data_IF_220530265793
#
_entry.id   IF_220530265793
#
_cell.length_a   1.000
_cell.length_b   1.000
_cell.length_c   1.000
_cell.angle_alpha   90.00
_cell.angle_beta   90.00
_cell.angle_gamma   90.00
#
_symmetry.space_group_name_H-M   'P 1'
#
loop_
_entity.id
_entity.type
_entity.pdbx_description
1 polymer ?
#
# COMPACT_ATOMS: atom_id res chain seq x y z
N UNK A 1 -17.33 41.32 -58.10
CA UNK A 1 -17.64 40.62 -58.97
C UNK A 1 -16.01 41.18 -60.04
N UNK A 2 -15.14 41.59 -60.22
CA UNK A 2 -14.01 41.08 -60.97
C UNK A 2 -13.01 39.83 -60.52
N UNK A 3 -12.86 39.56 -59.31
CA UNK A 3 -12.26 38.50 -58.84
C UNK A 3 -13.18 37.19 -59.40
N UNK A 4 -14.40 37.21 -59.84
CA UNK A 4 -15.30 36.11 -60.28
C UNK A 4 -15.18 36.40 -61.34
N UNK A 5 -15.37 36.99 -62.24
CA UNK A 5 -14.77 36.66 -63.29
C UNK A 5 -13.62 36.38 -63.70
N UNK A 6 -12.47 37.33 -63.44
CA UNK A 6 -11.07 36.85 -63.71
C UNK A 6 -10.86 35.40 -63.54
N UNK A 7 -11.78 34.26 -62.60
CA UNK A 7 -11.34 33.18 -62.51
C UNK A 7 -12.37 32.67 -63.36
N UNK A 8 -13.35 32.41 -63.81
CA UNK A 8 -14.32 32.36 -64.51
C UNK A 8 -13.16 32.18 -66.35
N UNK A 9 -12.56 33.55 -66.65
CA UNK A 9 -11.95 33.78 -68.06
C UNK A 9 -10.55 33.15 -67.99
N UNK A 10 -9.73 32.16 -66.33
CA UNK A 10 -8.91 31.99 -66.22
C UNK A 10 -9.16 29.86 -66.62
N UNK A 11 -10.62 29.79 -65.82
CA UNK A 11 -10.87 28.40 -66.19
C UNK A 11 -11.41 27.86 -67.89
N UNK A 12 -11.78 29.03 -68.27
CA UNK A 12 -11.99 29.53 -69.80
C UNK A 12 -10.89 29.22 -70.69
N UNK A 13 -9.92 29.39 -70.35
CA UNK A 13 -8.21 29.33 -71.29
C UNK A 13 -8.14 28.14 -70.51
N UNK A 14 -8.72 27.33 -69.46
CA UNK A 14 -7.58 26.11 -69.24
C UNK A 14 -8.82 25.00 -69.91
N UNK A 15 -9.91 25.42 -70.16
CA UNK A 15 -10.79 24.71 -70.95
C UNK A 15 -10.29 24.29 -72.20
N UNK A 16 -10.15 25.46 -73.03
CA UNK A 16 -9.82 25.34 -74.29
C UNK A 16 -8.42 24.87 -74.33
N UNK A 17 -7.12 24.92 -73.59
CA UNK A 17 -6.21 24.25 -73.85
C UNK A 17 -6.29 23.15 -73.29
N UNK A 18 -6.73 22.70 -72.30
CA UNK A 18 -7.29 21.24 -72.59
C UNK A 18 -7.99 20.08 -73.53
N UNK A 19 -8.70 21.34 -74.26
CA UNK A 19 -9.58 20.69 -75.28
C UNK A 19 -8.65 20.12 -76.57
N UNK A 20 -7.46 21.35 -77.13
CA UNK A 20 -6.19 21.38 -77.78
C UNK A 20 -5.64 19.92 -77.39
N UNK A 21 -5.32 20.02 -76.01
CA UNK A 21 -4.48 18.57 -75.84
C UNK A 21 -5.61 17.49 -75.88
N UNK A 22 -6.26 17.53 -76.38
CA UNK A 22 -7.83 16.08 -76.18
C UNK A 22 -8.11 15.99 -74.46
N UNK A 23 -8.16 16.36 -73.51
CA UNK A 23 -8.17 16.14 -72.23
C UNK A 23 -9.39 16.71 -71.92
N UNK A 24 -10.44 15.93 -72.73
CA UNK A 24 -11.65 16.09 -72.61
C UNK A 24 -12.40 16.34 -71.45
N UNK A 25 -11.86 15.49 -70.12
CA UNK A 25 -12.84 14.95 -69.16
C UNK A 25 -12.45 16.38 -67.92
N UNK A 26 -11.10 16.44 -68.02
CA UNK A 26 -10.73 18.09 -67.21
C UNK A 26 -10.96 19.25 -68.29
N UNK A 27 -11.19 19.59 -69.38
CA UNK A 27 -11.64 20.61 -70.09
C UNK A 27 -13.51 20.57 -69.34
N UNK A 28 -14.04 19.24 -69.81
CA UNK A 28 -15.49 18.92 -68.59
C UNK A 28 -15.83 19.63 -67.39
N UNK A 29 -14.60 19.45 -66.50
CA UNK A 29 -14.63 19.81 -65.23
C UNK A 29 -14.43 21.22 -64.70
N UNK A 30 -13.41 21.83 -65.69
CA UNK A 30 -13.60 23.50 -66.15
C UNK A 30 -15.09 23.77 -65.74
N UNK A 31 -15.31 23.47 -67.13
CA UNK A 31 -16.68 23.70 -67.47
C UNK A 31 -17.87 23.87 -66.27
N UNK A 32 -17.77 22.77 -65.58
CA UNK A 32 -18.88 22.13 -64.22
C UNK A 32 -18.36 23.22 -63.35
N UNK A 33 -17.35 23.74 -62.84
CA UNK A 33 -16.63 24.37 -61.91
C UNK A 33 -17.39 26.24 -62.46
N UNK A 34 -17.04 26.41 -63.69
CA UNK A 34 -17.62 27.72 -64.08
C UNK A 34 -19.08 27.88 -64.27
N UNK A 35 -19.72 26.82 -64.15
CA UNK A 35 -21.12 26.75 -63.90
C UNK A 35 -21.41 26.82 -62.15
N UNK A 36 -20.94 25.95 -61.40
CA UNK A 36 -21.28 26.45 -59.96
C UNK A 36 -21.30 27.80 -59.67
N UNK A 37 -19.82 28.78 -60.27
CA UNK A 37 -20.05 30.11 -60.04
C UNK A 37 -20.67 30.86 -60.48
N UNK A 38 -21.51 30.52 -61.96
CA UNK A 38 -22.18 31.35 -62.17
C UNK A 38 -22.70 30.00 -63.39
N UNK A 39 -24.29 29.64 -63.10
CA UNK A 39 -25.30 28.89 -63.31
C UNK A 39 -25.67 28.92 -65.01
N UNK A 40 -25.42 30.40 -65.42
CA UNK A 40 -25.71 31.18 -66.43
C UNK A 40 -25.15 31.22 -67.42
N UNK A 41 -23.52 31.15 -67.05
CA UNK A 41 -22.33 31.20 -68.11
C UNK A 41 -22.98 30.53 -69.55
N UNK A 42 -22.89 31.41 -70.92
CA UNK A 42 -23.26 30.55 -72.02
C UNK A 42 -22.27 29.95 -72.66
N UNK A 43 -21.25 30.77 -72.28
CA UNK A 43 -20.16 30.15 -72.81
C UNK A 43 -19.63 28.56 -72.76
N UNK A 44 -19.67 28.54 -71.08
CA UNK A 44 -19.52 27.19 -70.40
C UNK A 44 -20.18 26.24 -71.17
N UNK A 45 -21.54 26.61 -70.92
CA UNK A 45 -22.90 25.40 -71.63
C UNK A 45 -22.78 25.02 -72.91
N UNK A 46 -22.46 26.06 -73.90
CA UNK A 46 -21.85 25.68 -75.17
C UNK A 46 -20.92 24.74 -75.47
N UNK A 47 -19.88 25.23 -74.45
CA UNK A 47 -18.34 24.25 -74.23
C UNK A 47 -18.71 22.93 -74.02
N UNK A 48 -19.84 22.78 -72.84
CA UNK A 48 -20.26 21.10 -72.55
C UNK A 48 -21.26 20.87 -73.78
N UNK A 49 -21.74 21.30 -74.13
CA UNK A 49 -22.30 20.46 -75.31
C UNK A 49 -21.61 20.16 -76.57
N UNK A 50 -20.83 21.63 -76.89
CA UNK A 50 -19.37 20.87 -77.86
C UNK A 50 -18.46 19.94 -78.00
N UNK A 51 -17.75 19.71 -76.19
CA UNK A 51 -17.48 18.31 -76.29
C UNK A 51 -17.94 17.46 -75.67
N UNK A 52 -19.64 17.08 -75.46
CA UNK A 52 -20.27 15.99 -75.11
C UNK A 52 -19.66 14.77 -75.32
N UNK A 53 -19.61 14.38 -76.84
CA UNK A 53 -19.19 13.15 -77.51
C UNK A 53 -18.20 12.92 -77.26
N UNK A 54 -16.96 13.81 -76.86
CA UNK A 54 -15.47 12.83 -77.04
C UNK A 54 -15.32 13.00 -75.20
N UNK A 55 -16.35 13.72 -74.48
CA UNK A 55 -16.32 13.45 -72.90
C UNK A 55 -17.12 11.91 -72.68
N UNK A 56 -18.21 11.62 -73.61
CA UNK A 56 -19.08 10.28 -73.45
C UNK A 56 -17.97 9.08 -74.04
N UNK A 57 -17.11 9.39 -75.01
CA UNK A 57 -16.47 8.12 -75.72
C UNK A 57 -14.87 8.14 -74.32
N UNK A 58 -14.67 9.31 -74.02
CA UNK A 58 -13.54 9.32 -72.74
C UNK A 58 -14.36 8.41 -71.59
N UNK A 59 -15.25 8.69 -71.41
CA UNK A 59 -16.00 8.03 -69.76
C UNK A 59 -16.39 6.24 -70.15
N UNK A 60 -16.59 6.24 -71.57
CA UNK A 60 -16.07 4.59 -71.98
C UNK A 60 -15.34 3.82 -71.67
N UNK A 61 -14.28 4.82 -72.19
CA UNK A 61 -13.01 4.17 -72.12
C UNK A 61 -12.01 4.12 -70.54
N UNK A 62 -12.50 5.58 -69.95
CA UNK A 62 -11.99 5.42 -68.23
C UNK A 62 -13.11 3.91 -67.26
N UNK A 63 -13.93 3.88 -67.95
CA UNK A 63 -14.86 2.85 -67.55
C UNK A 63 -14.17 1.15 -67.69
N UNK A 64 -14.36 1.42 -68.19
CA UNK A 64 -13.07 -0.04 -69.15
C UNK A 64 -11.82 -0.42 -68.36
N UNK A 65 -10.95 0.81 -68.06
CA UNK A 65 -10.04 1.21 -66.97
C UNK A 65 -10.20 0.72 -65.91
N UNK A 66 -11.21 1.07 -65.15
CA UNK A 66 -11.70 0.85 -64.18
C UNK A 66 -11.92 -0.21 -63.79
N UNK A 67 -13.24 -1.04 -64.89
CA UNK A 67 -13.41 -2.44 -64.33
C UNK A 67 -12.36 -3.63 -64.57
N UNK A 68 -11.21 -3.32 -65.08
CA UNK A 68 -10.23 -3.86 -65.37
C UNK A 68 -9.02 -4.07 -64.21
N UNK A 69 -9.24 -2.81 -63.57
CA UNK A 69 -8.71 -1.93 -62.18
C UNK A 69 -9.42 -2.77 -60.88
N UNK A 70 -10.68 -2.78 -61.12
CA UNK A 70 -11.58 -3.39 -60.11
C UNK A 70 -11.15 -4.85 -60.12
N UNK A 71 -11.36 -5.47 -60.94
CA UNK A 71 -11.17 -7.19 -61.13
C UNK A 71 -9.53 -7.84 -61.05
N UNK A 72 -8.48 -6.42 -61.07
CA UNK A 72 -7.77 -7.09 -61.02
C UNK A 72 -7.14 -6.71 -59.59
N UNK A 73 -8.09 -6.22 -58.61
CA UNK A 73 -8.17 -5.99 -57.07
C UNK A 73 -7.17 -4.52 -56.66
N UNK A 74 -6.67 -3.81 -58.26
CA UNK A 74 -6.63 -2.58 -57.54
C UNK A 74 -7.52 -1.27 -57.25
N UNK A 75 -8.60 -1.45 -56.06
CA UNK A 75 -9.40 -0.94 -55.93
C UNK A 75 -9.03 0.72 -55.70
N UNK A 76 -7.84 0.93 -55.50
CA UNK A 76 -7.71 2.83 -55.50
C UNK A 76 -7.44 3.01 -56.94
N UNK A 77 -7.00 2.36 -58.13
CA UNK A 77 -7.22 2.86 -59.38
C UNK A 77 -8.32 2.46 -60.05
N UNK A 78 -9.38 2.09 -59.71
CA UNK A 78 -10.97 1.50 -60.02
C UNK A 78 -11.74 2.70 -59.12
N UNK A 79 -11.22 3.22 -58.59
CA UNK A 79 -12.14 4.50 -57.29
C UNK A 79 -11.67 5.38 -57.81
N UNK A 80 -10.44 6.03 -58.24
CA UNK A 80 -9.86 7.10 -59.13
C UNK A 80 -10.94 6.89 -60.49
N UNK A 81 -10.81 5.83 -61.50
CA UNK A 81 -11.43 5.72 -62.48
C UNK A 81 -13.07 6.12 -62.64
N UNK A 82 -13.66 5.44 -61.68
CA UNK A 82 -15.24 5.94 -61.89
C UNK A 82 -15.53 7.02 -60.90
N UNK A 83 -14.75 7.70 -59.86
CA UNK A 83 -15.39 8.86 -59.18
C UNK A 83 -14.69 9.96 -60.20
N UNK A 84 -13.88 10.13 -61.34
CA UNK A 84 -13.95 11.13 -62.30
C UNK A 84 -15.03 11.10 -63.82
N UNK A 85 -15.23 9.40 -63.49
CA UNK A 85 -16.85 9.55 -64.22
C UNK A 85 -17.98 10.48 -63.41
N UNK A 86 -18.22 9.98 -62.62
CA UNK A 86 -19.15 10.61 -61.35
C UNK A 86 -19.01 12.21 -61.38
N UNK A 87 -17.70 12.97 -61.40
CA UNK A 87 -17.88 14.31 -61.50
C UNK A 87 -18.43 14.80 -62.60
N UNK A 88 -17.90 14.22 -63.74
CA UNK A 88 -18.64 14.94 -65.03
C UNK A 88 -20.16 13.97 -65.82
N UNK A 89 -19.99 12.81 -65.09
CA UNK A 89 -21.46 12.10 -65.04
C UNK A 89 -21.77 12.08 -63.80
N UNK A 90 -22.81 12.57 -63.02
CA UNK A 90 -22.91 11.81 -62.05
C UNK A 90 -24.30 11.15 -62.03
N UNK A 91 -24.91 11.08 -62.83
CA UNK A 91 -26.24 10.32 -62.94
C UNK A 91 -25.34 8.60 -63.83
N UNK A 92 -24.10 8.83 -64.12
CA UNK A 92 -24.00 7.50 -64.51
C UNK A 92 -24.28 6.33 -63.98
N UNK A 93 -25.40 5.00 -63.55
CA UNK A 93 -25.48 4.15 -62.89
C UNK A 93 -24.27 3.17 -62.50
N UNK A 94 -23.03 3.11 -63.94
CA UNK A 94 -21.96 1.72 -63.57
C UNK A 94 -21.03 2.96 -62.80
N UNK A 95 -20.55 3.94 -62.61
CA UNK A 95 -19.53 4.86 -62.09
C UNK A 95 -20.40 4.39 -60.81
N UNK A 96 -21.52 5.04 -60.15
CA UNK A 96 -22.01 4.32 -58.96
C UNK A 96 -22.20 2.88 -58.11
N UNK A 97 -22.53 2.40 -59.29
CA UNK A 97 -22.77 0.90 -58.58
C UNK A 97 -21.11 0.33 -58.19
N UNK A 98 -20.14 0.53 -59.15
CA UNK A 98 -18.54 0.54 -58.63
C UNK A 98 -18.42 1.00 -57.81
N UNK A 99 -18.05 2.22 -57.38
CA UNK A 99 -17.62 3.44 -56.09
C UNK A 99 -18.56 2.74 -55.15
N UNK A 100 -19.74 2.40 -55.04
CA UNK A 100 -20.82 1.60 -53.99
C UNK A 100 -19.96 0.15 -53.47
N UNK A 101 -19.89 -0.76 -54.10
CA UNK A 101 -18.72 -1.48 -54.22
C UNK A 101 -17.32 -1.66 -53.84
N UNK A 102 -16.43 -0.91 -54.09
CA UNK A 102 -15.34 -0.53 -53.43
C UNK A 102 -15.22 0.37 -52.25
N UNK A 103 -16.60 0.82 -51.74
CA UNK A 103 -16.73 1.34 -50.57
C UNK A 103 -17.29 0.04 -49.67
N UNK A 104 -17.93 -0.71 -49.97
CA UNK A 104 -18.49 -1.93 -49.53
C UNK A 104 -17.10 -3.01 -48.88
N UNK A 105 -16.76 -3.25 -49.93
CA UNK A 105 -15.23 -3.29 -49.63
C UNK A 105 -14.38 -2.63 -49.08
N UNK A 106 -14.26 -1.46 -48.58
CA UNK A 106 -13.33 -1.15 -48.10
C UNK A 106 -13.96 -1.04 -46.62
N UNK A 107 -15.28 -1.23 -46.17
CA UNK A 107 -16.11 -1.29 -44.95
C UNK A 107 -15.76 -2.61 -44.77
N UNK A 108 -15.68 -4.02 -45.31
CA UNK A 108 -15.69 -5.15 -44.74
C UNK A 108 -14.21 -5.21 -44.01
N UNK A 109 -13.12 -4.32 -45.05
CA UNK A 109 -11.55 -4.77 -44.46
C UNK A 109 -11.50 -3.84 -43.09
N UNK A 110 -12.36 -2.67 -42.89
CA UNK A 110 -12.07 -2.08 -41.83
C UNK A 110 -13.21 -2.75 -41.04
N UNK A 111 -13.88 -3.38 -40.85
CA UNK A 111 -15.20 -4.68 -39.72
C UNK A 111 -14.28 -5.57 -39.30
N UNK A 112 -13.08 -6.16 -40.10
CA UNK A 112 -12.50 -7.07 -39.38
C UNK A 112 -11.35 -6.14 -38.50
N UNK A 113 -10.71 -5.35 -39.06
CA UNK A 113 -9.57 -4.28 -37.93
C UNK A 113 -10.50 -4.38 -36.73
N UNK A 114 -11.59 -3.65 -37.02
CA UNK A 114 -12.82 -3.31 -36.02
C UNK A 114 -12.87 -4.62 -35.18
N UNK A 115 -13.25 -5.86 -35.16
CA UNK A 115 -13.14 -6.71 -34.75
C UNK A 115 -12.11 -7.11 -33.89
N UNK A 116 -10.72 -6.99 -34.69
CA UNK A 116 -8.97 -7.33 -34.08
C UNK A 116 -8.95 -6.52 -33.11
N UNK A 117 -9.64 -4.64 -32.95
CA UNK A 117 -9.73 -3.75 -32.28
C UNK A 117 -10.79 -4.64 -30.99
N UNK A 118 -11.31 -4.77 -30.82
CA UNK A 118 -12.36 -5.55 -30.14
C UNK A 118 -12.03 -6.40 -28.74
N UNK A 119 -11.32 -7.16 -29.91
CA UNK A 119 -10.30 -8.45 -29.20
C UNK A 119 -9.02 -7.51 -28.17
N UNK A 120 -8.30 -6.75 -28.44
CA UNK A 120 -7.56 -6.08 -28.19
C UNK A 120 -8.27 -5.44 -26.74
N UNK A 121 -8.96 -4.04 -26.82
CA UNK A 121 -10.01 -3.77 -25.60
C UNK A 121 -11.04 -4.63 -24.42
N UNK A 122 -10.77 -6.16 -25.40
CA UNK A 122 -11.56 -6.76 -24.11
C UNK A 122 -10.31 -7.52 -23.04
N UNK A 123 -9.23 -7.58 -23.49
CA UNK A 123 -7.80 -7.78 -23.14
C UNK A 123 -7.41 -6.66 -22.40
N UNK A 124 -8.15 -5.83 -22.35
CA UNK A 124 -7.67 -4.11 -21.92
C UNK A 124 -6.41 -3.83 -22.29
N UNK A 125 -6.18 -4.72 -23.48
CA UNK A 125 -4.73 -3.87 -24.46
C UNK A 125 -5.51 -2.62 -25.12
N UNK A 126 -5.46 -1.71 -24.65
CA UNK A 126 -6.41 -0.39 -25.04
C UNK A 126 -4.82 0.12 -25.94
N UNK A 127 -3.99 0.23 -25.90
CA UNK A 127 -2.73 0.99 -27.02
C UNK A 127 -3.14 -0.21 -28.69
N UNK A 128 -3.30 -1.05 -28.41
CA UNK A 128 -3.33 -2.08 -29.55
C UNK A 128 -4.86 -1.87 -30.22
N UNK A 129 -5.63 -1.59 -29.05
CA UNK A 129 -7.09 -1.74 -29.83
C UNK A 129 -7.16 -0.07 -30.46
N UNK A 130 -7.03 1.02 -29.59
CA UNK A 130 -6.58 2.13 -30.42
C UNK A 130 -5.97 2.25 -31.37
N UNK A 131 -4.83 1.21 -31.87
CA UNK A 131 -4.44 1.32 -32.83
C UNK A 131 -5.14 0.49 -33.94
N UNK A 132 -5.90 0.03 -33.63
CA UNK A 132 -6.62 -1.38 -34.39
C UNK A 132 -8.12 -0.56 -35.43
N UNK A 133 -8.57 0.54 -34.34
CA UNK A 133 -9.60 1.07 -34.82
C UNK A 133 -9.36 2.19 -35.27
N UNK A 134 -7.83 2.92 -35.24
CA UNK A 134 -7.47 4.15 -35.81
C UNK A 134 -7.20 3.25 -37.56
N UNK A 135 -7.06 2.36 -37.70
CA UNK A 135 -6.49 1.37 -38.94
C UNK A 135 -7.96 1.30 -39.24
N UNK A 136 -8.94 0.79 -39.00
CA UNK A 136 -9.82 0.58 -39.36
C UNK A 136 -10.60 1.81 -40.11
N UNK A 137 -10.62 3.05 -39.33
CA UNK A 137 -10.99 4.05 -39.94
C UNK A 137 -10.20 4.62 -40.96
N UNK A 138 -9.16 4.52 -41.07
CA UNK A 138 -8.31 4.30 -42.10
C UNK A 138 -8.70 4.36 -43.60
N UNK A 139 -9.34 3.08 -43.24
CA UNK A 139 -10.29 2.33 -44.93
C UNK A 139 -11.62 2.67 -44.76
N UNK A 140 -12.58 2.96 -43.46
CA UNK A 140 -13.71 3.48 -43.92
C UNK A 140 -14.13 4.55 -42.72
N UNK A 141 -13.95 5.93 -42.86
CA UNK A 141 -14.23 6.88 -42.11
C UNK A 141 -15.30 7.29 -41.73
N UNK A 142 -16.26 6.93 -41.92
CA UNK A 142 -17.88 6.43 -41.72
C UNK A 142 -18.38 5.39 -41.39
N UNK A 143 -17.37 4.37 -40.43
CA UNK A 143 -17.45 3.38 -39.44
C UNK A 143 -17.65 3.45 -38.34
N UNK A 144 -19.22 3.94 -38.10
CA UNK A 144 -19.64 4.18 -36.84
C UNK A 144 -19.19 3.93 -35.62
N UNK A 145 -19.01 2.65 -35.32
CA UNK A 145 -18.63 1.79 -34.26
C UNK A 145 -17.70 1.88 -33.92
N UNK A 146 -16.45 1.47 -34.97
CA UNK A 146 -15.00 2.26 -35.06
C UNK A 146 -14.86 3.08 -34.17
N UNK A 147 -15.69 4.23 -34.16
CA UNK A 147 -15.44 5.73 -33.91
C UNK A 147 -15.06 5.94 -32.16
N UNK A 148 -16.80 4.96 -32.30
CA UNK A 148 -17.28 5.11 -30.83
C UNK A 148 -16.11 4.48 -29.82
N UNK A 149 -15.92 3.21 -30.45
CA UNK A 149 -14.70 2.57 -29.94
C UNK A 149 -13.65 2.86 -29.21
N UNK A 150 -12.68 3.66 -30.91
CA UNK A 150 -11.26 4.51 -30.48
C UNK A 150 -12.13 5.15 -29.66
N UNK A 151 -12.93 5.88 -28.76
CA UNK A 151 -12.64 7.46 -28.10
C UNK A 151 -12.89 6.62 -26.58
N UNK A 152 -13.26 5.51 -26.67
CA UNK A 152 -13.80 4.40 -25.35
C UNK A 152 -12.16 4.12 -25.08
N UNK A 153 -11.77 3.88 -25.91
CA UNK A 153 -10.26 2.73 -25.85
C UNK A 153 -9.17 4.06 -25.28
N UNK A 154 -9.43 5.23 -25.64
CA UNK A 154 -8.44 6.22 -25.94
C UNK A 154 -8.78 6.73 -24.75
N UNK A 155 -9.98 6.95 -24.00
CA UNK A 155 -10.39 7.69 -22.27
C UNK A 155 -9.99 6.47 -21.30
N UNK A 156 -10.07 5.09 -21.85
CA UNK A 156 -9.41 3.76 -20.79
C UNK A 156 -7.89 4.41 -21.01
N UNK A 157 -7.02 3.85 -21.77
CA UNK A 157 -5.94 4.37 -22.23
C UNK A 157 -5.12 4.93 -21.05
N UNK A 158 -6.20 6.51 -21.44
CA UNK A 158 -5.45 8.05 -20.91
C UNK A 158 -5.41 7.73 -19.34
N UNK A 159 -6.72 6.73 -18.90
CA UNK A 159 -7.01 6.56 -17.84
C UNK A 159 -5.56 5.76 -17.15
N UNK A 160 -5.87 4.21 -17.53
CA UNK A 160 -4.66 3.58 -17.48
C UNK A 160 -2.98 4.38 -17.12
N UNK A 161 -2.64 5.08 -18.17
CA UNK A 161 -1.58 5.77 -17.96
C UNK A 161 -1.45 6.36 -17.16
N UNK A 162 -2.44 7.25 -16.82
CA UNK A 162 -2.70 8.13 -15.48
C UNK A 162 -2.26 7.51 -14.42
N UNK A 163 -3.22 6.72 -13.93
CA UNK A 163 -3.24 6.02 -12.76
C UNK A 163 -1.52 5.08 -12.81
N UNK A 164 -1.29 4.34 -13.93
CA UNK A 164 0.51 3.83 -14.10
C UNK A 164 1.42 4.88 -13.05
N UNK A 165 1.22 6.06 -13.66
CA UNK A 165 2.20 7.61 -13.81
C UNK A 165 1.81 7.38 -11.99
N UNK A 166 0.76 7.40 -11.16
CA UNK A 166 0.31 7.54 -9.65
C UNK A 166 0.93 6.65 -9.14
N UNK A 167 0.75 5.44 -9.64
CA UNK A 167 0.99 4.29 -8.64
C UNK A 167 2.73 4.14 -9.02
N UNK A 168 3.77 4.45 -9.76
CA UNK A 168 4.84 4.44 -10.04
C UNK A 168 5.71 5.13 -9.02
N UNK A 169 4.88 6.74 -9.69
CA UNK A 169 5.79 7.53 -8.10
C UNK A 169 5.65 6.99 -6.57
N UNK A 170 4.33 6.16 -6.31
CA UNK A 170 4.62 5.51 -5.16
C UNK A 170 5.20 4.49 -5.03
N UNK A 171 5.87 3.87 -5.68
CA UNK A 171 6.39 2.57 -6.05
C UNK A 171 7.97 3.19 -6.17
N UNK A 172 8.29 4.30 -6.77
CA UNK A 172 9.55 4.51 -6.75
C UNK A 172 9.69 5.77 -5.19
N UNK A 173 8.70 5.78 -4.13
CA UNK A 173 9.04 5.99 -2.88
C UNK A 173 9.33 5.74 -1.88
N UNK A 174 8.91 3.88 -2.16
CA UNK A 174 8.88 2.89 -1.37
C UNK A 174 10.34 2.53 -1.37
N UNK A 175 10.85 2.61 -3.02
CA UNK A 175 12.37 1.93 -3.19
C UNK A 175 13.50 3.18 -2.16
N UNK A 176 13.36 4.22 -2.61
CA UNK A 176 13.84 5.51 -1.76
C UNK A 176 14.00 5.10 -0.14
N UNK A 177 12.76 4.47 0.11
CA UNK A 177 13.00 3.88 1.92
C UNK A 177 13.20 2.75 1.92
N UNK A 178 14.05 1.76 1.05
CA UNK A 178 14.09 0.46 1.30
C UNK A 178 13.61 -0.38 1.02
N UNK A 179 11.58 0.02 1.09
CA UNK A 179 11.27 -1.09 0.90
C UNK A 179 10.46 -1.68 -0.11
N UNK A 180 11.53 -2.51 -0.29
CA UNK A 180 11.41 -2.83 -2.19
C UNK A 180 10.30 -3.71 -2.10
N UNK A 181 9.80 -4.76 -1.02
CA UNK A 181 8.73 -5.51 -0.67
C UNK A 181 7.08 -4.71 -1.55
N UNK A 182 7.06 -3.85 -0.60
CA UNK A 182 5.97 -2.93 -1.22
C UNK A 182 6.30 -2.49 -2.59
N UNK A 183 7.36 -1.73 -3.01
CA UNK A 183 7.34 -1.33 -4.13
C UNK A 183 7.33 -2.41 -5.12
N UNK A 184 7.97 -3.54 -5.13
CA UNK A 184 7.76 -4.90 -6.03
C UNK A 184 5.92 -5.19 -6.14
N UNK A 185 5.08 -5.18 -4.88
CA UNK A 185 3.79 -5.05 -5.19
C UNK A 185 3.46 -4.20 -6.20
N UNK A 186 3.18 -2.50 -5.62
CA UNK A 186 3.04 -1.59 -6.81
C UNK A 186 3.23 -1.57 -7.95
N UNK A 187 4.78 -2.17 -8.06
CA UNK A 187 5.59 -1.75 -9.85
C UNK A 187 4.50 -3.44 -10.27
N UNK A 188 4.18 -4.12 -9.35
CA UNK A 188 3.41 -5.54 -10.12
C UNK A 188 1.80 -5.23 -10.21
N UNK A 189 1.62 -4.47 -9.43
CA UNK A 189 -0.14 -3.69 -9.88
C UNK A 189 0.00 -2.99 -11.14
N UNK A 190 0.88 -2.28 -11.55
CA UNK A 190 0.95 -1.20 -12.41
C UNK A 190 1.28 -2.51 -14.17
N UNK A 191 2.04 -3.77 -13.39
CA UNK A 191 2.58 -4.66 -15.05
C UNK A 191 0.78 -4.79 -15.10
N UNK A 192 -0.01 -5.90 -13.90
CA UNK A 192 -1.61 -6.33 -14.35
C UNK A 192 -2.33 -4.86 -14.55
N UNK A 193 -2.36 -3.65 -14.49
CA UNK A 193 -3.17 -2.43 -15.10
C UNK A 193 -2.66 -1.96 -16.57
N UNK A 194 -1.43 -2.12 -16.62
CA UNK A 194 -0.75 -1.77 -18.03
C UNK A 194 0.37 -2.78 -18.20
N UNK A 195 -0.16 -3.65 -19.59
CA UNK A 195 0.92 -4.41 -19.52
C UNK A 195 1.64 -4.65 -20.50
N UNK A 196 1.74 -3.38 -20.85
CA UNK A 196 2.40 -2.30 -21.98
C UNK A 196 3.51 -1.91 -21.23
N UNK A 197 3.37 -1.24 -19.67
CA UNK A 197 4.27 -0.84 -18.93
C UNK A 197 5.81 -1.08 -19.06
N UNK A 198 6.79 -0.65 -20.18
CA UNK A 198 8.31 -0.75 -20.29
C UNK A 198 8.62 -0.56 -18.65
N UNK A 199 8.33 0.58 -18.20
CA UNK A 199 9.52 1.13 -17.23
C UNK A 199 8.74 0.49 -16.26
N UNK A 200 7.74 0.20 -15.67
CA UNK A 200 7.40 -0.74 -14.15
C UNK A 200 7.88 -1.96 -14.49
N UNK A 201 7.91 -2.54 -15.43
CA UNK A 201 8.47 -4.39 -15.67
C UNK A 201 9.94 -4.40 -15.55
N UNK A 202 10.88 -3.09 -16.23
CA UNK A 202 12.67 -2.87 -15.57
C UNK A 202 12.53 -2.61 -14.58
N UNK A 203 11.67 -1.75 -13.98
CA UNK A 203 12.14 -1.43 -12.03
C UNK A 203 11.63 -2.42 -11.92
N UNK A 204 10.44 -3.46 -11.55
CA UNK A 204 10.71 -4.40 -10.82
C UNK A 204 11.48 -5.79 -11.11
N UNK A 205 11.93 -5.87 -12.32
CA UNK A 205 13.04 -6.35 -12.55
C UNK A 205 14.52 -6.41 -11.74
N UNK A 206 14.86 -4.75 -11.73
CA UNK A 206 15.88 -4.38 -11.46
C UNK A 206 15.41 -4.38 -9.76
N UNK A 207 14.66 -4.46 -8.99
CA UNK A 207 14.28 -5.12 -7.96
C UNK A 207 14.48 -6.22 -6.92
N UNK A 208 14.68 -7.49 -7.93
CA UNK A 208 14.78 -8.75 -7.03
C UNK A 208 15.78 -8.59 -6.64
N UNK A 209 16.78 -8.39 -7.49
CA UNK A 209 18.45 -8.57 -6.84
C UNK A 209 18.71 -7.85 -5.26
N UNK A 210 18.06 -6.65 -5.60
CA UNK A 210 18.03 -6.00 -4.18
C UNK A 210 16.95 -6.67 -2.99
N UNK A 211 15.97 -6.95 -3.02
CA UNK A 211 14.97 -7.85 -2.18
C UNK A 211 16.02 -9.50 -2.03
N UNK A 212 16.53 -10.00 -2.49
CA UNK A 212 16.80 -11.04 -2.56
C UNK A 212 17.97 -10.77 -1.49
N UNK A 213 19.02 -9.26 -1.65
CA UNK A 213 20.08 -9.66 -0.75
C UNK A 213 19.68 -8.75 0.66
N UNK A 214 18.52 -8.54 0.95
CA UNK A 214 17.81 -8.09 2.18
C UNK A 214 17.27 -9.21 3.03
N UNK A 215 16.70 -10.19 1.91
CA UNK A 215 16.37 -11.39 2.70
C UNK A 215 17.56 -12.35 3.18
N UNK A 216 18.69 -12.63 2.42
CA UNK A 216 19.77 -12.93 2.39
C UNK A 216 20.55 -12.40 3.91
N UNK A 217 20.62 -11.25 3.95
CA UNK A 217 21.08 -10.65 5.11
C UNK A 217 20.29 -10.87 6.11
N UNK A 218 18.85 -10.88 6.31
CA UNK A 218 18.16 -11.03 7.63
C UNK A 218 18.15 -12.84 7.84
N UNK A 219 18.31 -13.59 6.74
CA UNK A 219 19.00 -15.30 7.20
C UNK A 219 19.84 -14.95 7.87
N UNK A 220 20.96 -14.39 7.36
CA UNK A 220 22.78 -14.45 7.80
C UNK A 220 22.57 -13.86 9.30
N UNK A 221 22.14 -12.67 9.66
CA UNK A 221 21.94 -12.23 10.89
C UNK A 221 20.81 -13.36 11.70
N UNK A 222 20.04 -13.79 11.37
CA UNK A 222 19.02 -15.07 12.13
C UNK A 222 20.01 -16.10 12.38
N UNK A 223 20.80 -16.22 11.28
CA UNK A 223 21.39 -17.94 11.51
C UNK A 223 22.72 -17.27 12.84
N UNK A 224 23.09 -16.06 12.92
CA UNK A 224 23.98 -15.87 13.77
C UNK A 224 23.58 -15.61 14.98
N UNK A 225 22.35 -15.11 15.18
CA UNK A 225 21.89 -15.14 16.56
C UNK A 225 21.30 -16.72 17.50
N UNK A 226 21.01 -17.60 15.96
CA UNK A 226 20.44 -18.73 16.45
C UNK A 226 21.96 -19.16 17.04
N UNK A 227 22.85 -19.15 16.71
CA UNK A 227 23.97 -19.71 16.51
C UNK A 227 24.65 -19.31 18.28
N UNK A 228 24.20 -17.89 18.81
CA UNK A 228 24.36 -17.44 19.78
C UNK A 228 23.44 -17.81 20.98
N UNK A 229 22.19 -18.93 20.92
CA UNK A 229 20.75 -18.96 21.11
C UNK A 229 20.65 -17.69 21.58
N UNK A 230 20.49 -16.85 21.00
CA UNK A 230 19.41 -15.42 20.98
C UNK A 230 18.24 -16.14 20.43
N UNK A 231 17.18 -16.86 20.51
CA UNK A 231 16.27 -17.56 19.86
C UNK A 231 15.20 -16.47 19.36
N UNK A 232 14.82 -15.39 20.64
CA UNK A 232 14.07 -14.11 19.44
C UNK A 232 14.66 -13.35 19.05
N UNK A 233 15.92 -13.19 19.01
CA UNK A 233 16.20 -12.41 17.55
C UNK A 233 16.35 -13.07 16.67
N UNK A 234 16.78 -14.31 16.42
CA UNK A 234 16.75 -15.31 15.29
C UNK A 234 15.59 -15.10 14.82
N UNK A 235 14.46 -15.66 15.61
CA UNK A 235 13.25 -15.91 14.77
C UNK A 235 12.35 -14.63 14.45
N UNK A 236 12.59 -13.28 14.91
CA UNK A 236 12.68 -12.05 14.23
C UNK A 236 12.97 -12.01 13.02
N UNK A 237 14.40 -12.48 12.95
CA UNK A 237 15.20 -12.59 11.47
C UNK A 237 14.37 -13.20 10.52
N UNK A 238 14.26 -14.57 10.82
CA UNK A 238 13.70 -15.85 9.88
C UNK A 238 11.91 -15.75 9.64
N UNK A 239 11.45 -14.93 11.02
CA UNK A 239 9.96 -14.57 10.84
C UNK A 239 9.70 -13.52 9.13
N UNK A 240 10.66 -12.36 9.20
CA UNK A 240 11.11 -11.47 8.33
C UNK A 240 11.22 -11.68 6.96
N UNK A 241 12.50 -13.05 7.14
CA UNK A 241 12.33 -13.34 5.71
C UNK A 241 11.50 -14.01 5.40
N UNK A 242 10.73 -15.29 6.08
CA UNK A 242 9.81 -16.35 5.47
C UNK A 242 9.08 -15.22 5.06
N UNK A 243 7.90 -13.91 5.54
CA UNK A 243 7.41 -12.87 5.22
C UNK A 243 7.46 -12.38 3.62
N UNK A 244 8.92 -12.34 3.37
CA UNK A 244 9.58 -11.88 2.26
C UNK A 244 9.25 -12.53 1.14
N UNK A 245 9.08 -13.83 1.40
CA UNK A 245 9.87 -14.66 -0.11
C UNK A 245 9.54 -16.16 0.22
N UNK A 246 8.92 -16.25 1.22
CA UNK A 246 8.45 -17.87 1.76
C UNK A 246 9.73 -18.87 1.71
N UNK A 247 11.15 -18.29 2.37
CA UNK A 247 12.08 -18.82 2.38
C UNK A 247 12.21 -19.88 3.53
N UNK A 248 12.56 -21.18 2.57
CA UNK A 248 12.85 -22.67 3.13
C UNK A 248 13.91 -22.69 4.26
N UNK A 249 15.19 -22.30 3.85
CA UNK A 249 15.57 -21.77 5.03
C UNK A 249 15.11 -20.84 6.27
N UNK A 250 14.12 -20.16 6.27
CA UNK A 250 13.97 -19.29 7.09
C UNK A 250 12.42 -20.05 8.23
N UNK A 251 12.46 -21.01 6.88
CA UNK A 251 11.17 -21.64 8.02
C UNK A 251 11.91 -23.07 9.14
N UNK A 252 13.18 -23.55 8.15
CA UNK A 252 13.05 -25.00 8.98
C UNK A 252 14.02 -24.11 10.07
N UNK A 253 14.94 -22.96 10.48
CA UNK A 253 15.11 -22.25 11.22
C UNK A 253 13.76 -22.15 12.62
N UNK A 254 12.81 -21.66 11.72
CA UNK A 254 11.45 -21.35 12.60
C UNK A 254 11.41 -22.54 13.46
N UNK A 255 11.22 -23.96 12.58
CA UNK A 255 10.81 -24.90 13.24
C UNK A 255 11.71 -25.40 14.25
N UNK A 256 12.97 -25.58 14.39
CA UNK A 256 13.95 -25.67 14.59
C UNK A 256 14.13 -25.07 16.17
N UNK A 257 13.72 -23.80 15.92
CA UNK A 257 13.58 -22.98 17.41
C UNK A 257 12.22 -23.16 18.15
N UNK A 258 11.20 -23.37 17.59
CA UNK A 258 9.84 -24.46 18.16
C UNK A 258 10.33 -25.37 19.26
N UNK A 259 10.77 -26.42 18.39
CA UNK A 259 11.64 -27.75 18.61
C UNK A 259 12.55 -27.44 19.93
N UNK A 260 13.47 -26.22 20.33
CA UNK A 260 14.59 -26.00 20.94
C UNK A 260 13.54 -25.57 22.17
N UNK A 261 12.45 -24.80 21.99
CA UNK A 261 11.87 -24.38 23.71
C UNK A 261 10.94 -24.95 23.92
N UNK A 262 10.56 -26.37 23.29
CA UNK A 262 9.77 -27.47 23.30
C UNK A 262 11.03 -28.09 24.31
N UNK A 263 11.71 -28.70 24.08
CA UNK A 263 12.72 -29.51 24.77
C UNK A 263 12.96 -28.81 25.99
N UNK A 264 12.99 -27.48 26.19
CA UNK A 264 13.57 -26.48 27.35
C UNK A 264 12.43 -26.41 28.26
N UNK A 265 11.07 -26.38 28.11
CA UNK A 265 9.96 -26.40 28.81
C UNK A 265 9.93 -28.05 29.13
N UNK A 266 10.09 -28.82 28.10
CA UNK A 266 9.75 -30.30 28.71
C UNK A 266 10.81 -30.83 29.61
N UNK A 267 12.36 -30.06 29.73
CA UNK A 267 13.59 -30.72 30.72
C UNK A 267 13.44 -29.90 31.86
N UNK A 268 12.87 -28.09 31.84
CA UNK A 268 12.54 -27.66 33.23
C UNK A 268 11.56 -28.34 33.86
N UNK A 269 10.26 -28.50 33.34
CA UNK A 269 8.99 -29.32 33.94
C UNK A 269 9.54 -30.90 34.68
N UNK A 270 10.22 -31.89 33.91
CA UNK A 270 10.62 -32.65 34.56
C UNK A 270 11.33 -32.20 35.82
N UNK A 271 12.69 -31.02 35.89
CA UNK A 271 13.15 -30.85 37.27
C UNK A 271 12.51 -30.33 37.71
N UNK A 272 11.26 -29.91 37.64
CA UNK A 272 10.40 -29.26 38.22
C UNK A 272 9.74 -30.15 39.67
N UNK A 273 9.26 -31.19 38.86
CA UNK A 273 8.63 -32.37 38.93
C UNK A 273 9.72 -32.91 40.51
N UNK A 274 11.02 -33.41 39.94
CA UNK A 274 11.53 -33.81 40.45
C UNK A 274 12.36 -32.74 42.08
N UNK A 275 12.00 -31.77 41.98
CA UNK A 275 12.35 -30.88 42.96
C UNK A 275 11.04 -30.70 43.64
N UNK A 276 9.78 -30.86 42.98
CA UNK A 276 8.62 -30.94 44.03
C UNK A 276 8.34 -31.86 45.04
N UNK A 277 8.71 -33.32 43.95
CA UNK A 277 9.08 -35.06 44.95
C UNK A 277 10.09 -34.75 46.19
N UNK A 278 10.74 -34.13 46.05
CA UNK A 278 11.92 -34.07 47.18
C UNK A 278 11.51 -32.80 48.07
N UNK A 279 10.55 -32.02 48.01
CA UNK A 279 10.10 -31.04 48.89
C UNK A 279 10.56 -29.93 48.87
N UNK A 280 11.60 -30.04 47.93
CA UNK A 280 12.29 -28.54 47.75
C UNK A 280 10.98 -27.37 46.36
N UNK A 281 10.56 -26.96 47.64
CA UNK A 281 9.58 -26.21 46.81
C UNK A 281 9.64 -24.96 46.41
N UNK A 282 11.06 -24.04 46.99
CA UNK A 282 11.47 -22.83 46.34
C UNK A 282 12.18 -23.40 44.62
N UNK A 283 12.75 -24.26 44.96
CA UNK A 283 13.45 -24.71 43.30
C UNK A 283 12.50 -24.97 42.23
N UNK A 284 10.84 -25.61 42.79
CA UNK A 284 10.35 -26.52 42.48
C UNK A 284 9.37 -24.93 41.64
N UNK A 285 9.33 -24.14 42.21
CA UNK A 285 8.87 -22.97 42.10
C UNK A 285 8.91 -21.99 40.82
N UNK A 286 10.45 -22.10 40.75
CA UNK A 286 11.63 -21.56 40.06
C UNK A 286 11.34 -21.84 38.88
N UNK A 287 11.46 -23.31 38.70
CA UNK A 287 11.08 -24.49 37.46
C UNK A 287 10.05 -24.04 37.19
N UNK A 288 9.24 -24.47 37.71
CA UNK A 288 7.48 -23.88 36.83
C UNK A 288 7.26 -22.53 36.58
N UNK A 289 7.86 -21.46 36.96
CA UNK A 289 7.70 -20.29 36.69
C UNK A 289 8.82 -20.03 35.26
N UNK A 290 10.27 -20.67 34.96
CA UNK A 290 10.62 -20.90 33.81
C UNK A 290 10.02 -21.66 32.49
N UNK A 291 9.09 -22.58 33.25
CA UNK A 291 8.50 -22.99 31.89
C UNK A 291 6.90 -22.42 31.67
N UNK A 292 6.25 -21.54 32.95
CA UNK A 292 5.18 -20.34 32.26
C UNK A 292 5.63 -19.48 31.33
N UNK A 293 7.37 -19.15 31.95
CA UNK A 293 7.53 -18.00 30.88
C UNK A 293 7.52 -18.18 29.37
N UNK A 294 7.79 -19.61 29.17
CA UNK A 294 8.26 -19.78 27.71
C UNK A 294 6.52 -20.36 26.92
N UNK A 295 5.41 -21.33 27.85
CA UNK A 295 4.32 -21.68 28.10
C UNK A 295 3.55 -21.28 28.83
N UNK A 296 2.76 -20.20 28.60
CA UNK A 296 1.82 -19.56 29.67
C UNK A 296 0.89 -20.19 30.43
N UNK A 297 -0.11 -20.60 29.11
CA UNK A 297 -1.34 -21.68 29.54
C UNK A 297 -0.62 -23.15 29.45
N UNK A 298 0.87 -23.65 30.25
CA UNK A 298 1.06 -24.68 30.59
C UNK A 298 0.22 -25.40 32.42
N UNK A 299 -0.70 -26.17 32.08
CA UNK A 299 -1.92 -25.97 33.22
C UNK A 299 -1.33 -26.71 33.99
N UNK A 300 -0.40 -27.80 33.96
CA UNK A 300 0.05 -28.65 34.77
C UNK A 300 1.16 -28.00 36.00
N UNK A 301 1.73 -27.18 35.29
CA UNK A 301 3.48 -26.76 35.61
C UNK A 301 2.19 -25.02 36.21
N UNK A 302 1.08 -24.82 36.29
CA UNK A 302 0.38 -23.60 36.80
C UNK A 302 0.20 -24.23 38.57
N UNK A 303 -0.54 -25.26 38.30
CA UNK A 303 -0.85 -25.96 39.06
C UNK A 303 -0.07 -26.41 40.18
N UNK A 304 0.89 -27.03 39.73
CA UNK A 304 1.80 -27.55 40.48
C UNK A 304 2.89 -26.66 41.50
N UNK A 305 2.96 -25.70 40.39
CA UNK A 305 3.51 -23.85 41.50
C UNK A 305 2.78 -23.60 42.65
N UNK A 306 1.42 -23.26 42.00
CA UNK A 306 0.67 -22.99 43.47
C UNK A 306 0.48 -24.14 44.32
N UNK A 307 0.61 -25.74 44.04
CA UNK A 307 0.95 -26.48 45.10
C UNK A 307 2.12 -26.46 45.86
N UNK A 308 3.47 -25.59 45.29
CA UNK A 308 4.63 -25.87 46.25
C UNK A 308 4.66 -24.62 46.54
N UNK A 309 3.58 -23.40 46.21
CA UNK A 309 3.32 -22.31 47.41
C UNK A 309 2.61 -22.54 48.59
N UNK A 310 1.69 -23.64 48.45
CA UNK A 310 0.93 -23.69 49.51
C UNK A 310 1.79 -24.76 50.58
N UNK A 311 2.32 -25.42 49.91
CA UNK A 311 3.39 -26.73 50.96
C UNK A 311 4.29 -25.95 51.63
N UNK A 312 4.97 -24.85 50.63
CA UNK A 312 6.19 -24.02 51.15
C UNK A 312 5.62 -22.68 52.46
N UNK A 313 6.69 -22.28 53.65
CA UNK A 313 6.12 -21.68 54.02
C UNK A 313 5.41 -19.90 53.60
N UNK A 314 5.22 -20.00 52.97
CA UNK A 314 4.57 -18.74 52.25
C UNK A 314 3.21 -19.16 53.22
N UNK A 315 2.69 -19.67 53.46
CA UNK A 315 1.27 -19.91 54.20
C UNK A 315 1.28 -19.94 55.82
N UNK A 316 2.38 -19.83 56.36
CA UNK A 316 2.62 -19.35 57.86
C UNK A 316 3.20 -18.09 57.97
N UNK A 317 3.88 -17.59 57.24
CA UNK A 317 4.13 -16.67 56.26
C UNK A 317 3.01 -15.28 56.46
N UNK A 318 2.25 -15.38 55.71
CA UNK A 318 0.89 -14.94 54.89
C UNK A 318 0.01 -14.72 56.29
N UNK A 319 0.29 -15.51 57.25
CA UNK A 319 -0.98 -15.99 58.46
C UNK A 319 -0.82 -14.74 59.55
N UNK A 320 0.73 -14.82 59.84
CA UNK A 320 1.85 -14.47 60.07
C UNK A 320 1.22 -12.78 60.14
N UNK A 321 1.58 -12.32 58.67
CA UNK A 321 1.32 -11.13 58.26
C UNK A 321 0.21 -10.30 58.12
N UNK A 322 -0.88 -11.44 58.39
CA UNK A 322 -2.56 -11.22 58.50
C UNK A 322 -2.84 -10.77 59.73
N UNK A 323 -2.58 -11.39 60.73
CA UNK A 323 -1.88 -11.36 62.21
C UNK A 323 -1.67 -10.01 62.66
N UNK A 324 -0.85 -9.47 61.70
CA UNK A 324 -0.41 -8.12 61.88
C UNK A 324 -1.03 -7.34 61.63
N UNK A 325 -1.94 -6.99 60.29
CA UNK A 325 -2.55 -5.86 60.11
C UNK A 325 -3.62 -6.14 61.10
N UNK A 326 -4.66 -7.23 61.82
CA UNK A 326 -5.81 -7.17 62.38
C UNK A 326 -5.19 -6.43 63.76
N UNK A 327 -3.92 -6.73 64.53
CA UNK A 327 -3.27 -6.24 65.45
C UNK A 327 -3.10 -5.25 65.46
N UNK A 328 -3.16 -4.48 64.37
CA UNK A 328 -2.92 -2.32 63.83
C UNK A 328 -1.06 -2.36 63.82
N UNK A 329 -0.60 -3.19 63.66
CA UNK A 329 0.83 -3.38 63.49
C UNK A 329 1.20 -3.58 62.51
N UNK A 330 1.08 -2.50 61.42
CA UNK A 330 1.23 -2.16 60.11
C UNK A 330 2.68 -2.31 59.40
N UNK A 331 3.72 -1.63 60.38
CA UNK A 331 5.09 -1.97 59.99
C UNK A 331 5.32 -3.29 59.65
N UNK A 332 5.28 -3.56 60.55
CA UNK A 332 5.46 -5.51 60.62
C UNK A 332 5.08 -6.36 59.43
N UNK A 333 3.55 -5.85 59.49
CA UNK A 333 2.60 -6.46 58.29
C UNK A 333 3.55 -6.00 56.98
N UNK A 334 3.59 -4.88 56.82
CA UNK A 334 4.21 -4.61 55.56
C UNK A 334 5.63 -4.73 55.44
N UNK A 335 6.93 -5.52 56.06
CA UNK A 335 7.82 -6.17 55.67
C UNK A 335 7.46 -7.56 55.28
N UNK A 336 6.45 -8.38 56.44
CA UNK A 336 5.99 -9.44 55.74
C UNK A 336 5.64 -9.19 54.88
N UNK A 337 4.54 -8.59 53.83
CA UNK A 337 4.12 -8.94 52.81
C UNK A 337 4.97 -8.04 51.61
N UNK A 338 5.70 -7.69 52.14
CA UNK A 338 7.27 -6.93 51.07
C UNK A 338 7.88 -8.90 50.80
N UNK A 339 7.78 -9.31 51.75
CA UNK A 339 8.89 -10.49 51.55
C UNK A 339 8.16 -11.55 50.76
N UNK A 340 6.54 -11.60 51.31
CA UNK A 340 6.17 -12.65 50.31
C UNK A 340 5.83 -11.59 48.71
N UNK A 341 5.36 -10.86 48.87
CA UNK A 341 5.47 -10.42 47.25
C UNK A 341 6.58 -10.47 46.44
N UNK A 342 8.00 -10.50 47.12
CA UNK A 342 9.34 -11.00 46.62
C UNK A 342 9.07 -12.23 45.69
N UNK A 343 8.16 -12.97 47.01
CA UNK A 343 8.20 -14.57 46.40
C UNK A 343 7.23 -14.98 45.23
N UNK A 344 6.22 -14.40 45.68
CA UNK A 344 5.27 -14.44 44.76
C UNK A 344 4.87 -13.03 43.95
N UNK A 345 5.36 -12.28 43.13
CA UNK A 345 4.97 -11.19 42.26
C UNK A 345 3.67 -10.58 41.63
N UNK A 346 3.05 -11.73 41.54
CA UNK A 346 1.62 -11.56 40.62
C UNK A 346 0.71 -11.85 42.08
N UNK A 347 1.04 -12.36 43.84
CA UNK A 347 -0.33 -12.21 44.32
C UNK A 347 -1.01 -10.80 44.61
N UNK A 348 -2.11 -10.75 43.94
CA UNK A 348 -3.17 -9.37 43.87
C UNK A 348 -3.58 -9.53 45.74
N UNK A 349 -3.86 -10.58 46.40
CA UNK A 349 -4.00 -10.12 47.62
C UNK A 349 -2.60 -9.61 48.46
N UNK A 350 -1.70 -10.51 48.26
CA UNK A 350 -0.51 -9.74 49.12
C UNK A 350 -0.40 -8.20 48.86
N UNK A 351 -0.41 -7.69 46.99
CA UNK A 351 -0.53 -6.36 46.67
C UNK A 351 -1.09 -5.33 47.35
N UNK A 352 -2.66 -6.00 48.03
CA UNK A 352 -3.55 -5.09 48.21
C UNK A 352 -3.76 -4.42 49.77
N UNK A 353 -2.70 -6.02 50.05
CA UNK A 353 -2.70 -5.99 51.92
C UNK A 353 -1.72 -4.66 52.43
N UNK A 354 -0.53 -5.07 50.78
CA UNK A 354 0.68 -4.56 51.08
C UNK A 354 0.77 -2.64 50.72
N UNK A 355 -0.19 -2.95 49.95
CA UNK A 355 -0.88 -1.11 49.68
C UNK A 355 -1.41 -0.52 50.55
N UNK A 356 -2.59 -1.27 51.27
CA UNK A 356 -3.23 -1.57 52.65
C UNK A 356 -2.41 -0.55 53.80
N UNK A 357 -1.17 -1.70 53.66
CA UNK A 357 -0.45 -1.43 54.57
C UNK A 357 0.14 -0.04 54.57
N UNK A 358 0.84 0.58 53.71
CA UNK A 358 1.16 1.98 53.39
C UNK A 358 0.44 2.98 53.24
N UNK A 359 -1.05 3.10 53.21
CA UNK A 359 -1.57 3.97 53.39
C UNK A 359 -2.13 4.23 55.23
N UNK A 360 -1.85 3.00 55.47
CA UNK A 360 -2.10 3.60 57.26
C UNK A 360 -0.73 3.83 57.93
N UNK A 361 0.13 3.22 57.46
CA UNK A 361 1.60 4.07 57.49
C UNK A 361 2.05 5.55 57.40
N UNK A 362 1.83 5.91 56.16
CA UNK A 362 1.45 7.05 55.77
C UNK A 362 0.53 8.12 56.66
N UNK A 363 -0.09 7.51 56.88
CA UNK A 363 -1.54 8.52 57.93
C UNK A 363 -1.01 8.56 59.26
N UNK A 364 -0.77 7.67 59.93
CA UNK A 364 0.54 7.79 61.51
C UNK A 364 2.01 8.47 61.41
N UNK A 365 2.60 8.10 60.04
CA UNK A 365 3.36 9.01 59.95
C UNK A 365 3.24 10.71 60.20
N UNK A 366 2.22 11.02 59.06
CA UNK A 366 1.43 12.35 59.24
C UNK A 366 0.99 12.78 60.66
N UNK A 367 -0.13 11.63 61.14
CA UNK A 367 -0.31 12.40 62.11
C UNK A 367 0.92 12.15 63.78
N UNK A 368 1.64 11.75 63.48
CA UNK A 368 3.12 12.22 64.36
C UNK A 368 3.44 12.98 64.31
N UNK A 369 3.74 13.52 62.59
CA UNK A 369 4.59 15.07 62.55
C UNK A 369 3.50 16.27 62.92
N UNK A 370 2.31 15.92 63.11
CA UNK A 370 1.59 17.03 63.21
C UNK A 370 1.53 16.82 65.13
N UNK A 371 1.55 15.74 65.35
CA UNK A 371 1.54 15.85 67.45
C UNK A 371 2.48 15.87 67.83
N UNK A 372 3.93 15.90 66.69
CA UNK A 372 5.16 17.04 67.08
C UNK A 372 4.96 18.59 67.21
N UNK A 373 4.12 18.74 65.98
CA UNK A 373 4.03 20.39 65.60
C UNK A 373 2.91 20.96 67.05
N UNK A 374 2.14 20.36 67.63
CA UNK A 374 1.54 20.68 68.80
C UNK A 374 2.63 20.43 69.52
N UNK A 375 3.43 19.69 70.43
CA UNK A 375 4.11 19.90 71.40
C UNK A 375 5.12 20.85 71.10
N UNK A 376 5.79 21.31 69.50
CA UNK A 376 6.57 22.21 69.50
C UNK A 376 5.78 23.56 69.77
N UNK A 377 5.04 23.91 69.31
CA UNK A 377 3.62 25.26 69.56
C UNK A 377 3.85 25.52 71.06
N UNK A 378 3.52 24.47 71.64
CA UNK A 378 3.70 24.20 73.21
C UNK A 378 4.86 24.12 74.23
N UNK A 379 5.98 24.65 73.30
CA UNK A 379 7.32 24.60 73.98
C UNK A 379 8.28 23.51 74.56
N UNK A 380 7.15 21.94 74.30
CA UNK A 380 7.41 20.95 74.75
C UNK A 380 8.22 19.97 73.63
N UNK A 381 9.52 20.60 74.12
CA UNK A 381 10.39 20.09 72.45
C UNK A 381 11.15 18.81 73.33
N UNK A 382 10.58 18.29 74.42
CA UNK A 382 10.99 16.55 74.71
C UNK A 382 9.85 15.68 73.69
N UNK A 383 8.73 16.35 74.17
CA UNK A 383 7.55 15.55 73.29
C UNK A 383 7.27 15.51 72.05
N UNK A 384 7.77 16.29 71.41
CA UNK A 384 7.78 17.22 69.88
C UNK A 384 9.02 16.20 68.91
N UNK A 385 9.94 15.76 69.85
CA UNK A 385 11.02 15.06 69.18
C UNK A 385 11.34 13.75 69.17
N UNK A 386 10.42 12.94 70.54
CA UNK A 386 9.76 12.24 70.60
C UNK A 386 9.04 11.44 69.66
N UNK A 387 8.02 12.46 68.62
CA UNK A 387 6.94 12.55 68.06
C UNK A 387 7.50 11.57 66.52
N UNK A 388 8.41 12.93 66.69
CA UNK A 388 9.29 12.92 64.94
C UNK A 388 9.90 12.02 64.85
N UNK A 389 10.47 11.47 66.05
CA UNK A 389 11.22 10.01 66.02
C UNK A 389 10.34 9.11 65.64
N UNK A 390 9.39 8.75 65.98
CA UNK A 390 8.40 7.99 66.04
C UNK A 390 7.68 7.77 64.24
N UNK A 391 7.88 9.29 63.72
CA UNK A 391 7.78 9.46 62.60
C UNK A 391 8.52 8.84 61.89
N UNK A 392 9.97 9.45 61.80
CA UNK A 392 11.13 8.41 61.00
C UNK A 392 11.41 6.79 61.14
N UNK A 393 10.59 6.78 62.24
CA UNK A 393 10.95 5.62 62.71
C UNK A 393 9.93 4.11 61.39
N UNK A 394 8.97 5.09 60.85
CA UNK A 394 8.02 4.50 60.00
C UNK A 394 8.71 4.53 58.74
N UNK A 395 8.70 5.87 58.12
CA UNK A 395 9.53 6.79 56.94
C UNK A 395 10.57 6.93 57.26
N UNK A 396 12.52 6.92 57.57
CA UNK A 396 13.07 7.42 57.88
C UNK A 396 13.83 8.36 56.38
N UNK A 397 12.52 8.49 56.00
CA UNK A 397 13.10 9.50 54.33
C UNK A 397 12.21 11.14 54.76
N UNK A 398 11.07 11.08 55.75
CA UNK A 398 10.42 12.24 55.95
C UNK A 398 11.14 12.90 56.11
N UNK A 399 11.04 14.39 54.67
CA UNK A 399 11.74 15.94 55.52
C UNK A 399 11.40 16.82 56.75
N UNK A 400 9.90 16.39 56.13
CA UNK A 400 9.50 17.54 57.63
C UNK A 400 10.63 16.85 58.90
N UNK A 401 9.55 15.75 59.31
CA UNK A 401 9.84 15.01 60.48
C UNK A 401 11.86 15.42 60.98
N UNK A 402 12.62 15.00 59.88
CA UNK A 402 13.68 15.58 60.02
C UNK A 402 14.06 17.11 60.75
N UNK A 403 13.54 18.05 59.54
CA UNK A 403 14.01 19.14 59.71
C UNK A 403 13.06 20.00 60.96
N UNK A 404 12.07 19.61 61.31
CA UNK A 404 11.79 20.03 62.64
C UNK A 404 11.69 19.63 63.83
N UNK A 405 12.39 18.39 64.05
CA UNK A 405 13.40 17.32 65.19
C UNK A 405 14.72 18.59 65.33
N UNK A 406 15.36 18.72 64.27
CA UNK A 406 16.71 19.74 64.46
C UNK A 406 16.14 20.90 65.20
N UNK A 407 15.62 21.58 64.71
CA UNK A 407 14.71 22.60 64.99
C UNK A 407 14.32 22.44 66.76
N UNK A 408 13.31 21.75 66.93
CA UNK A 408 13.37 21.20 68.38
C UNK A 408 14.65 20.70 69.68
N UNK A 409 15.50 19.97 69.07
CA UNK A 409 16.95 19.87 69.55
C UNK A 409 17.45 20.89 70.07
N UNK A 410 17.69 21.92 68.88
CA UNK A 410 18.30 23.37 68.94
C UNK A 410 17.81 23.70 70.26
N UNK A 411 16.13 24.34 70.21
CA UNK A 411 15.36 24.87 71.10
C UNK A 411 15.46 24.38 72.51
N UNK A 412 15.61 23.09 72.79
CA UNK A 412 16.17 22.15 74.05
C UNK A 412 17.23 22.39 74.53
N UNK A 413 18.23 22.35 73.77
CA UNK A 413 19.61 22.78 73.88
C UNK A 413 19.44 24.06 74.70
N UNK A 414 19.14 24.99 73.84
CA UNK A 414 18.99 26.51 74.81
C UNK A 414 18.54 26.65 75.61
N UNK A 415 17.05 26.47 75.93
CA UNK A 415 16.74 26.28 77.09
C UNK A 415 17.26 25.64 78.20
N UNK A 416 18.25 24.23 78.11
CA UNK A 416 18.59 23.79 79.20
C UNK A 416 20.18 24.92 79.65
N UNK A 417 20.18 25.32 78.65
CA UNK A 417 21.79 26.33 78.83
C UNK A 417 21.14 27.57 79.74
N UNK A 418 19.70 28.00 79.72
CA UNK A 418 19.36 29.04 80.44
C UNK A 418 19.09 28.82 81.94
N UNK A 419 18.50 27.30 82.07
CA UNK A 419 18.33 26.85 83.37
C UNK A 419 19.54 26.36 84.12
N UNK A 420 20.43 26.57 83.60
CA UNK A 420 21.50 26.22 84.19
C UNK A 420 22.58 26.92 84.44
N UNK A 421 22.27 27.94 84.33
CA UNK A 421 22.79 29.87 85.03
C UNK A 421 21.53 30.45 86.14
#
# INVERSE_FOLDING_TARGET
VSAREDKVNALLGQAERYIAEQKFIKADLCYIEILEIDKNNSIAKEGLEHIREAVDYNVLKIAILGKSAFDGGNYKAAERAFFAIQQVRPENAEAKLYLRKIRDYYYGEAEKLFLRGLGYYNQKNYMMAVKSFEEALSHSDDHAESVKYLENARSKLSWQQNESKRILAQARQFVRNDDFKKASELYQKIVELDPQNIVAKKELRALKPKLKRDIDRLIIRGKSAFANEDYDTARRHFEKAYTLDQSLDAKNYLTRIVEIRQERVNNNFEKAEEAFASKDWNLAIKLYDAVLEEENDHKNARQKRQQAYQNSDFDELLKSADSKIENRNYLEAYELYSALLERNMDDTYVRAQLDTCRLYLDEEVEHRFNSGISFFAGEDYENAIEEWNAALQINPDHAKSKEYKKKAEQRLKALNRLQSK
#
